data_IF_697705968285
#
_entry.id   IF_697705968285
#
_cell.length_a   1.000
_cell.length_b   1.000
_cell.length_c   1.000
_cell.angle_alpha   90.00
_cell.angle_beta   90.00
_cell.angle_gamma   90.00
#
_symmetry.space_group_name_H-M   'P 1'
#
loop_
_entity.id
_entity.type
_entity.pdbx_description
1 polymer ?
#
# COMPACT_ATOMS: atom_id res chain seq x y z
N UNK A 1 17.79 -9.90 -11.70
CA UNK A 1 18.06 -8.20 -12.07
C UNK A 1 18.85 -7.68 -10.77
N UNK A 2 19.67 -7.21 -10.97
CA UNK A 2 20.44 -6.07 -9.66
C UNK A 2 18.96 -5.62 -8.90
N UNK A 3 19.05 -5.23 -7.60
CA UNK A 3 18.38 -4.66 -6.81
C UNK A 3 18.05 -3.37 -6.99
N UNK A 4 19.21 -2.29 -7.52
CA UNK A 4 18.76 -0.61 -8.29
C UNK A 4 17.57 -0.86 -9.68
N UNK A 5 18.23 -2.04 -10.36
CA UNK A 5 17.40 -1.90 -11.24
C UNK A 5 15.72 -2.45 -11.07
N UNK A 6 15.60 -3.30 -10.06
CA UNK A 6 14.45 -3.89 -9.56
C UNK A 6 13.39 -2.88 -9.18
N UNK A 7 14.67 -2.00 -8.36
CA UNK A 7 13.73 -0.30 -8.02
C UNK A 7 13.38 0.70 -8.58
N UNK A 8 13.93 1.15 -9.39
CA UNK A 8 13.71 1.40 -10.73
C UNK A 8 12.33 1.24 -11.52
N UNK A 9 12.52 -0.29 -11.86
CA UNK A 9 11.17 -0.87 -12.63
C UNK A 9 10.20 -0.81 -11.81
N UNK A 10 10.15 -0.44 -9.99
CA UNK A 10 9.15 -0.79 -9.30
C UNK A 10 8.28 0.48 -9.13
N UNK A 11 9.29 2.11 -9.18
CA UNK A 11 9.17 3.04 -9.49
C UNK A 11 8.31 3.62 -10.79
N UNK A 12 8.22 3.06 -11.64
CA UNK A 12 8.16 3.07 -13.09
C UNK A 12 6.31 2.29 -12.92
N UNK A 13 5.19 3.24 -13.06
CA UNK A 13 3.96 3.51 -12.90
C UNK A 13 3.32 2.56 -14.36
N UNK A 14 4.06 2.78 -15.27
CA UNK A 14 3.74 2.13 -16.52
C UNK A 14 4.04 0.91 -16.52
N UNK A 15 4.98 -0.01 -15.91
CA UNK A 15 5.62 -1.26 -15.28
C UNK A 15 4.92 -1.91 -14.29
N UNK A 16 3.85 -1.12 -13.59
CA UNK A 16 3.02 -1.73 -12.44
C UNK A 16 2.02 -3.09 -12.74
N UNK A 17 1.89 -3.24 -13.84
CA UNK A 17 0.84 -4.14 -14.45
C UNK A 17 1.61 -5.60 -14.62
N UNK A 18 3.15 -5.18 -15.56
CA UNK A 18 3.80 -6.35 -15.63
C UNK A 18 4.49 -6.41 -14.57
N UNK A 19 4.57 -6.28 -13.42
CA UNK A 19 5.51 -5.96 -11.97
C UNK A 19 4.41 -7.09 -11.04
N UNK A 20 3.09 -6.37 -11.13
CA UNK A 20 2.23 -6.84 -10.19
C UNK A 20 2.03 -8.20 -9.85
N UNK A 21 1.91 -9.37 -10.86
CA UNK A 21 1.96 -10.68 -10.18
C UNK A 21 3.18 -11.10 -9.81
N UNK A 22 4.31 -10.80 -9.96
CA UNK A 22 5.51 -11.10 -8.94
C UNK A 22 5.42 -10.91 -7.83
N UNK A 23 5.02 -9.49 -7.08
CA UNK A 23 5.05 -9.04 -5.72
C UNK A 23 3.98 -9.37 -5.08
N UNK A 24 3.04 -10.22 -6.43
CA UNK A 24 1.40 -10.12 -5.29
C UNK A 24 1.72 -10.87 -3.96
N UNK A 25 2.58 -12.06 -3.95
CA UNK A 25 2.81 -12.78 -2.84
C UNK A 25 3.31 -12.04 -1.45
N UNK A 26 4.00 -10.97 -2.04
CA UNK A 26 4.52 -10.09 -1.10
C UNK A 26 3.72 -9.50 -0.06
N UNK A 27 2.44 -8.58 -0.99
CA UNK A 27 0.77 -8.23 -0.43
C UNK A 27 0.50 -9.08 0.10
N UNK A 28 -0.01 -10.02 -0.43
CA UNK A 28 -0.49 -10.97 0.42
C UNK A 28 -0.44 -11.31 2.12
N UNK A 29 1.22 -11.28 1.89
CA UNK A 29 1.79 -11.47 3.25
C UNK A 29 1.30 -10.29 4.16
N UNK A 30 1.44 -9.08 3.60
CA UNK A 30 1.08 -7.89 4.18
C UNK A 30 -0.03 -7.84 4.50
N UNK A 31 -1.22 -8.44 3.62
CA UNK A 31 -2.60 -8.54 4.17
C UNK A 31 -2.73 -9.41 5.18
N UNK A 32 -2.15 -10.94 5.46
CA UNK A 32 -2.08 -11.92 6.22
C UNK A 32 -1.94 -11.06 7.67
N UNK A 33 -0.49 -10.16 7.50
CA UNK A 33 -0.09 -9.48 8.75
C UNK A 33 -1.33 -8.74 9.14
N UNK A 34 -1.87 -7.77 8.63
CA UNK A 34 -2.98 -7.02 8.86
C UNK A 34 -4.47 -7.54 9.07
N UNK A 35 -4.60 -8.98 8.98
CA UNK A 35 -5.84 -10.04 8.96
C UNK A 35 -5.05 -10.24 11.03
N UNK A 36 -4.18 -10.61 11.03
CA UNK A 36 -3.86 -11.17 12.45
C UNK A 36 -3.69 -10.03 13.54
N UNK A 37 -3.70 -8.97 13.33
CA UNK A 37 -3.98 -7.54 14.41
C UNK A 37 -5.03 -6.87 14.36
N UNK A 38 -6.03 -7.05 12.83
CA UNK A 38 -7.30 -6.54 13.07
C UNK A 38 -8.10 -7.03 13.46
N UNK A 39 -9.21 -6.00 14.39
CA UNK A 39 -10.21 -6.54 14.99
C UNK A 39 -11.44 -6.56 13.65
N UNK A 40 -11.91 -7.75 13.04
CA UNK A 40 -12.63 -7.34 11.84
C UNK A 40 -14.42 -6.90 12.19
N UNK A 41 -14.37 -7.64 13.74
CA UNK A 41 -15.71 -6.63 14.23
C UNK A 41 -15.98 -5.39 14.22
N UNK A 42 -14.64 -4.02 14.58
CA UNK A 42 -14.72 -2.85 15.10
C UNK A 42 -14.33 -2.33 14.15
N UNK A 43 -13.56 -2.97 12.82
CA UNK A 43 -13.05 -2.23 11.69
C UNK A 43 -13.48 -2.15 10.60
N UNK A 44 -14.37 -0.98 10.12
CA UNK A 44 -14.89 -0.48 9.13
C UNK A 44 -14.52 -0.87 7.09
N UNK A 45 -12.82 0.01 7.58
CA UNK A 45 -12.34 0.36 6.49
C UNK A 45 -10.61 0.85 7.05
N UNK A 46 -9.77 0.12 5.88
CA UNK A 46 -8.37 -0.04 5.98
C UNK A 46 -8.17 1.05 4.49
N UNK A 47 -7.24 2.17 5.47
CA UNK A 47 -6.68 3.38 5.03
C UNK A 47 -5.24 3.09 4.48
N UNK A 48 -4.69 2.91 3.40
CA UNK A 48 -3.38 2.86 3.19
C UNK A 48 -2.53 4.31 2.62
N UNK A 49 -1.51 4.14 3.22
CA UNK A 49 -0.55 5.20 3.33
C UNK A 49 1.19 4.53 3.29
N UNK A 50 1.59 5.67 2.78
CA UNK A 50 3.33 5.38 2.45
C UNK A 50 4.09 5.35 1.04
N UNK A 51 5.15 5.28 1.08
CA UNK A 51 5.73 5.07 -0.41
C UNK A 51 5.21 3.54 -0.96
N UNK A 52 5.40 2.55 -0.20
CA UNK A 52 5.06 1.00 -0.89
C UNK A 52 3.55 1.03 -1.15
N UNK A 53 2.71 1.30 -0.91
CA UNK A 53 0.89 2.08 -1.26
C UNK A 53 1.24 2.68 -2.68
N UNK A 54 2.41 3.47 -3.32
CA UNK A 54 2.26 3.82 -4.52
C UNK A 54 2.13 2.70 -5.72
N UNK A 55 2.28 1.18 -5.24
CA UNK A 55 2.12 0.53 -6.28
C UNK A 55 0.80 0.32 -6.59
N UNK A 56 0.34 0.79 -8.41
CA UNK A 56 -0.82 0.42 -8.49
C UNK A 56 -1.36 -0.78 -8.28
N UNK A 57 -3.16 -1.04 -7.66
CA UNK A 57 -3.58 -2.04 -7.43
C UNK A 57 -3.45 -3.01 -6.26
N UNK A 58 -2.26 -2.69 -5.46
CA UNK A 58 -2.02 -2.68 -3.88
C UNK A 58 -3.41 -2.83 -2.84
N UNK A 59 -4.14 -1.83 -2.92
CA UNK A 59 -5.32 -1.60 -2.24
C UNK A 59 -6.26 -3.18 -2.47
N UNK A 60 -6.49 -3.19 -3.71
CA UNK A 60 -7.27 -4.45 -4.30
C UNK A 60 -7.19 -5.76 -4.19
N UNK A 61 -5.72 -6.45 -3.57
CA UNK A 61 -5.22 -7.04 -3.06
C UNK A 61 -5.45 -7.60 -1.40
N UNK A 62 -4.96 -6.01 -0.83
CA UNK A 62 -5.34 -6.03 0.35
C UNK A 62 -6.45 -6.08 0.84
N UNK A 63 -7.76 -5.58 0.00
CA UNK A 63 -9.09 -5.49 0.25
C UNK A 63 -9.61 -7.17 -0.14
N UNK A 64 -9.58 -7.73 -0.71
CA UNK A 64 -9.60 -9.63 -1.13
C UNK A 64 -8.67 -10.07 0.04
N UNK A 65 -7.91 -10.02 0.42
CA UNK A 65 -7.20 -10.71 1.30
C UNK A 65 -7.91 -10.59 2.58
N UNK A 66 -8.48 -9.35 3.18
CA UNK A 66 -8.72 -8.73 4.29
C UNK A 66 -10.54 -9.11 4.69
N UNK A 67 -11.34 -8.93 3.59
CA UNK A 67 -12.37 -8.43 3.51
C UNK A 67 -12.92 -7.38 3.72
N UNK A 68 -12.12 -6.89 3.94
CA UNK A 68 -12.38 -5.07 4.60
C UNK A 68 -12.14 -4.12 3.56
N UNK A 69 -12.98 -3.09 3.19
CA UNK A 69 -12.95 -1.92 2.71
C UNK A 69 -11.60 -1.24 2.73
N UNK A 70 -10.81 -1.22 1.48
CA UNK A 70 -9.52 -0.57 1.57
C UNK A 70 -9.56 0.73 0.35
N UNK A 71 -9.17 1.94 1.39
CA UNK A 71 -9.14 2.92 0.31
C UNK A 71 -7.44 3.53 0.06
N UNK A 72 -6.91 3.47 -0.93
CA UNK A 72 -5.72 4.11 -1.01
C UNK A 72 -6.20 5.69 -1.71
N UNK A 73 -5.39 6.90 -1.04
CA UNK A 73 -5.43 7.95 -1.41
C UNK A 73 -4.66 8.50 -2.37
N UNK A 74 -4.63 8.99 -3.12
CA UNK A 74 -4.55 9.52 -4.66
C UNK A 74 -2.63 9.32 -4.54
N UNK A 75 -2.31 10.24 -3.27
CA UNK A 75 -0.81 10.61 -3.02
C UNK A 75 -0.48 9.90 -2.37
N UNK A 76 -0.58 8.71 -1.71
CA UNK A 76 -0.23 7.78 -0.50
C UNK A 76 1.09 8.11 0.37
N UNK A 77 2.15 8.24 -0.48
CA UNK A 77 3.59 8.56 -0.15
C UNK A 77 3.45 10.20 0.49
N UNK A 78 2.73 10.74 0.26
CA UNK A 78 2.66 12.43 1.21
C UNK A 78 1.70 12.34 2.25
N UNK A 79 1.25 11.59 2.57
CA UNK A 79 0.07 11.51 3.56
C UNK A 79 0.74 11.63 4.81
N UNK A 80 1.78 10.92 5.57
CA UNK A 80 2.41 11.13 6.85
C UNK A 80 3.24 12.60 6.52
N UNK A 81 4.29 12.86 5.60
CA UNK A 81 4.33 14.49 5.73
C UNK A 81 3.84 15.60 5.55
N UNK A 82 1.81 15.35 5.15
CA UNK A 82 1.35 16.31 5.21
C UNK A 82 0.99 16.40 6.44
N UNK A 83 0.34 15.19 7.27
CA UNK A 83 -0.38 15.31 8.46
C UNK A 83 1.05 15.88 9.25
N UNK A 84 2.20 16.10 9.30
CA UNK A 84 3.03 16.49 10.17
C UNK A 84 3.50 18.08 9.60
N UNK A 85 3.29 18.95 8.34
CA UNK A 85 3.51 19.61 7.83
C UNK A 85 2.16 20.48 8.29
N UNK A 86 0.79 19.89 8.82
CA UNK A 86 -0.47 20.63 9.01
C UNK A 86 -0.26 21.14 10.55
N UNK A 87 0.52 20.16 11.24
CA UNK A 87 1.07 20.38 13.10
C UNK A 87 2.13 20.60 13.46
N UNK A 88 3.33 21.23 12.29
CA UNK A 88 4.00 22.22 12.66
C UNK A 88 3.54 23.60 12.82
N UNK A 89 2.83 24.19 13.79
CA UNK A 89 2.31 25.38 13.58
C UNK A 89 4.00 26.40 14.63
N UNK A 90 4.68 26.80 13.89
CA UNK A 90 5.28 27.84 14.14
C UNK A 90 4.98 28.82 14.98
#
# INVERSE_FOLDING_TARGET
IPFAEAEAMKQDYARHKEILPVVKAVIEKMATIINRYIDKSMTDTIYLCGGTCCLTGIEKIIEGETGIKTIKPKNPFLVTPAGIAMNCLI
#
